data_IF_933085246104
#
_entry.id   IF_933085246104
#
_cell.length_a   1.000
_cell.length_b   1.000
_cell.length_c   1.000
_cell.angle_alpha   90.00
_cell.angle_beta   90.00
_cell.angle_gamma   90.00
#
_symmetry.space_group_name_H-M   'P 1'
#
loop_
_entity.id
_entity.type
_entity.pdbx_description
1 polymer ?
#
# COMPACT_ATOMS: atom_id res chain seq x y z
N UNK A 1 5.64 8.49 11.54
CA UNK A 1 4.99 7.85 12.57
C UNK A 1 5.31 8.33 14.33
N UNK A 2 6.60 8.35 14.42
CA UNK A 2 6.91 8.22 15.38
C UNK A 2 6.32 9.73 16.55
N UNK A 3 6.47 10.80 15.74
CA UNK A 3 5.57 12.10 16.15
C UNK A 3 4.10 11.57 16.93
N UNK A 4 3.40 11.02 15.99
CA UNK A 4 1.86 10.59 15.93
C UNK A 4 1.83 9.19 17.34
N UNK A 5 2.86 8.48 17.38
CA UNK A 5 2.88 7.48 18.61
C UNK A 5 3.10 8.46 19.89
N UNK A 6 3.82 9.23 20.03
CA UNK A 6 4.62 10.02 21.16
C UNK A 6 3.11 11.04 21.51
N UNK A 7 2.82 11.66 20.63
CA UNK A 7 1.43 12.34 20.51
C UNK A 7 0.27 11.38 21.90
N UNK A 8 0.05 10.63 20.76
CA UNK A 8 -1.14 9.72 21.93
C UNK A 8 -0.35 9.21 22.99
N UNK A 9 0.38 8.28 23.50
CA UNK A 9 1.08 8.38 24.68
C UNK A 9 1.04 8.69 25.75
N UNK A 10 0.69 10.30 25.32
CA UNK A 10 0.98 11.54 26.35
C UNK A 10 -1.14 11.84 26.56
N UNK A 11 -1.52 10.73 26.33
CA UNK A 11 -3.40 10.56 26.30
C UNK A 11 -3.55 9.29 26.14
N UNK A 12 -3.50 8.61 27.49
CA UNK A 12 -3.34 7.04 27.78
C UNK A 12 -5.17 7.52 27.91
N UNK A 13 -5.73 8.28 28.58
CA UNK A 13 -7.24 7.84 29.43
C UNK A 13 -8.26 7.65 27.86
N UNK A 14 -7.69 8.39 26.44
CA UNK A 14 -7.97 7.95 25.65
C UNK A 14 -7.25 6.55 24.12
N UNK A 15 -7.00 5.60 24.81
CA UNK A 15 -6.58 4.78 24.06
C UNK A 15 -6.75 4.30 23.15
N UNK A 16 -8.33 4.59 22.60
CA UNK A 16 -8.92 4.69 21.18
C UNK A 16 -8.89 5.51 20.62
N UNK A 17 -8.62 6.57 20.78
CA UNK A 17 -8.24 7.56 19.85
C UNK A 17 -7.05 7.71 18.72
N UNK A 18 -7.60 7.99 17.59
CA UNK A 18 -7.02 7.12 16.23
C UNK A 18 -6.25 8.65 15.61
N UNK A 19 -5.20 8.28 15.50
CA UNK A 19 -4.50 9.20 14.42
C UNK A 19 -4.31 8.43 12.80
N UNK A 20 -4.69 9.27 12.01
CA UNK A 20 -4.94 8.45 10.19
C UNK A 20 -3.88 8.96 9.23
N UNK A 21 -3.39 8.09 8.48
CA UNK A 21 -2.66 8.81 6.97
C UNK A 21 -1.85 8.10 6.26
N UNK A 22 -0.42 8.48 6.14
CA UNK A 22 0.04 7.50 5.01
C UNK A 22 1.40 7.70 5.56
N UNK A 23 2.27 7.11 5.76
CA UNK A 23 3.61 7.05 5.64
C UNK A 23 4.41 6.56 4.26
N UNK A 24 5.44 7.02 3.77
CA UNK A 24 5.97 6.92 2.87
C UNK A 24 6.80 6.01 2.41
N UNK A 25 7.43 5.40 1.40
CA UNK A 25 8.13 4.08 1.35
C UNK A 25 9.13 4.43 2.20
N UNK A 26 9.50 5.43 2.12
CA UNK A 26 11.19 5.77 3.45
C UNK A 26 10.07 5.66 4.48
N UNK A 27 10.34 5.02 5.52
CA UNK A 27 9.08 4.48 6.94
C UNK A 27 9.46 6.43 7.60
N UNK A 28 10.94 6.70 7.52
CA UNK A 28 10.55 7.59 8.11
C UNK A 28 9.87 8.54 8.08
N UNK A 29 9.53 9.00 6.81
CA UNK A 29 8.51 10.25 6.58
C UNK A 29 7.22 9.93 6.53
N UNK A 30 6.06 10.87 6.50
CA UNK A 30 4.46 10.27 6.80
C UNK A 30 3.69 11.58 6.70
N UNK A 31 2.49 11.60 6.27
CA UNK A 31 1.68 12.73 6.68
C UNK A 31 0.65 11.77 7.08
N UNK A 32 0.39 12.16 8.88
CA UNK A 32 -0.35 11.43 9.17
C UNK A 32 -1.29 12.57 10.10
N UNK A 33 -2.48 13.03 10.71
CA UNK A 33 -3.16 13.64 11.06
C UNK A 33 -4.19 13.00 12.39
N UNK A 34 -4.35 13.69 13.18
CA UNK A 34 -5.21 13.81 14.40
C UNK A 34 -6.80 14.46 13.52
N UNK A 35 -7.71 13.72 13.36
CA UNK A 35 -8.89 14.07 12.78
C UNK A 35 -9.69 15.44 13.85
N UNK A 36 -9.97 16.35 12.58
CA UNK A 36 -11.14 16.83 14.09
C UNK A 36 -12.41 16.11 13.83
N UNK A 37 -12.94 15.53 12.93
CA UNK A 37 -14.11 15.04 12.88
C UNK A 37 -13.97 13.24 12.35
N UNK A 38 -13.89 12.17 12.98
CA UNK A 38 -14.28 11.04 12.86
C UNK A 38 -15.05 10.23 12.18
N UNK A 39 -15.74 9.91 10.96
CA UNK A 39 -16.93 8.86 10.95
C UNK A 39 -16.26 7.47 10.50
N UNK A 40 -16.67 6.79 11.93
CA UNK A 40 -16.07 5.23 11.68
C UNK A 40 -17.21 3.76 11.37
N UNK A 41 -16.88 3.35 11.00
CA UNK A 41 -18.06 2.42 10.90
C UNK A 41 -17.33 0.12 11.30
N UNK A 42 -18.28 0.15 11.95
CA UNK A 42 -18.03 -1.37 12.47
C UNK A 42 -19.12 -2.62 12.41
N UNK A 43 -18.97 -3.17 11.10
CA UNK A 43 -20.12 -4.23 10.66
C UNK A 43 -20.95 -3.49 10.44
N UNK A 44 -22.62 -3.43 11.16
CA UNK A 44 -23.85 -2.19 11.02
C UNK A 44 -24.01 -1.18 11.93
N UNK A 45 -22.52 -1.27 12.59
CA UNK A 45 -22.50 0.24 13.48
C UNK A 45 -21.85 1.84 13.31
N UNK A 46 -22.08 2.77 13.50
CA UNK A 46 -21.04 3.61 12.87
C UNK A 46 -20.97 4.93 14.22
N UNK A 47 -20.18 5.43 14.20
CA UNK A 47 -20.03 6.72 14.85
C UNK A 47 -19.30 7.40 14.74
N UNK A 48 -19.86 8.96 14.87
CA UNK A 48 -19.40 10.01 14.63
C UNK A 48 -18.61 10.91 15.71
N UNK A 49 -17.45 11.26 16.07
CA UNK A 49 -16.73 11.55 16.66
C UNK A 49 -16.04 13.06 16.31
N UNK A 50 -16.26 13.77 17.31
CA UNK A 50 -15.56 15.50 17.01
C UNK A 50 -14.26 15.41 18.18
N UNK A 51 -13.54 15.85 17.53
CA UNK A 51 -12.32 15.70 18.67
C UNK A 51 -11.77 17.54 19.11
N UNK A 52 -11.84 17.68 20.61
CA UNK A 52 -11.12 19.15 20.45
C UNK A 52 -9.64 18.73 21.26
N UNK A 53 -8.78 19.53 20.50
CA UNK A 53 -7.12 19.56 21.48
C UNK A 53 -6.75 21.14 21.42
N UNK A 54 -6.43 21.33 22.24
CA UNK A 54 -5.30 22.86 22.33
C UNK A 54 -4.45 22.82 23.27
N UNK A 55 -3.08 23.27 23.18
CA UNK A 55 -2.42 23.25 24.08
C UNK A 55 -2.20 24.35 25.12
N UNK A 56 -3.36 25.45 25.42
CA UNK A 56 -3.95 26.74 25.49
C UNK A 56 -5.59 26.86 26.06
N UNK A 57 -6.27 26.65 25.13
CA UNK A 57 -7.64 26.48 25.71
C UNK A 57 -8.63 25.34 24.93
N UNK A 58 -8.93 24.98 25.58
CA UNK A 58 -10.20 23.83 24.96
C UNK A 58 -11.58 24.93 24.64
N UNK A 59 -11.86 25.90 25.38
CA UNK A 59 -12.98 27.05 25.18
C UNK A 59 -12.79 27.25 23.84
N UNK A 60 -11.49 27.90 23.60
CA UNK A 60 -10.97 28.74 22.47
C UNK A 60 -10.98 27.52 21.16
N UNK A 61 -10.92 26.00 21.00
CA UNK A 61 -10.92 25.24 20.18
C UNK A 61 -12.09 24.52 19.61
N UNK A 62 -12.98 25.18 20.65
CA UNK A 62 -14.31 24.73 21.16
C UNK A 62 -15.17 25.73 19.82
N UNK A 63 -15.00 27.03 19.87
CA UNK A 63 -15.03 28.01 18.53
C UNK A 63 -14.50 27.43 17.24
N UNK A 64 -13.49 27.33 17.35
CA UNK A 64 -12.96 27.19 15.87
C UNK A 64 -13.64 25.61 15.32
N UNK A 65 -13.68 24.49 16.05
CA UNK A 65 -14.64 23.50 16.05
C UNK A 65 -16.02 23.79 15.76
N UNK A 66 -17.11 24.70 16.10
CA UNK A 66 -18.46 25.29 15.75
C UNK A 66 -18.45 25.67 14.27
N UNK A 67 -16.99 26.41 13.83
CA UNK A 67 -16.75 27.00 12.47
C UNK A 67 -16.42 26.38 11.66
N UNK A 68 -15.99 25.21 12.00
CA UNK A 68 -15.43 23.86 11.64
C UNK A 68 -16.73 23.14 10.76
N UNK A 69 -17.87 23.10 11.97
CA UNK A 69 -19.51 22.11 11.65
C UNK A 69 -19.55 23.14 10.53
N UNK A 70 -19.98 24.41 10.64
CA UNK A 70 -20.11 25.34 9.99
C UNK A 70 -19.81 25.15 8.38
N UNK A 71 -19.30 25.17 8.26
CA UNK A 71 -18.68 24.50 7.02
C UNK A 71 -18.81 23.59 5.88
N UNK A 72 -19.71 22.57 7.04
CA UNK A 72 -20.03 21.05 6.22
C UNK A 72 -20.76 21.25 5.18
N UNK A 73 -20.81 20.75 4.49
CA UNK A 73 -22.03 20.92 3.26
C UNK A 73 -22.74 18.99 2.91
N UNK A 74 -23.93 19.59 2.23
CA UNK A 74 -24.90 18.87 2.54
C UNK A 74 -24.03 17.65 0.77
N UNK A 75 -24.82 16.49 1.34
CA UNK A 75 -23.60 14.96 0.32
C UNK A 75 -24.32 15.89 -1.07
N UNK A 76 -23.47 15.81 -1.63
CA UNK A 76 -23.81 15.65 -3.83
C UNK A 76 -23.59 14.63 -4.30
N UNK A 77 -24.02 14.19 -5.59
CA UNK A 77 -24.00 12.59 -5.90
C UNK A 77 -22.33 13.08 -6.53
N UNK A 78 -21.94 11.77 -6.95
CA UNK A 78 -20.49 11.56 -6.70
C UNK A 78 -20.77 11.59 -8.77
N UNK A 79 -19.61 12.41 -9.21
CA UNK A 79 -19.59 12.11 -11.12
C UNK A 79 -18.66 10.97 -11.41
N UNK A 80 -19.50 10.22 -12.24
CA UNK A 80 -19.01 9.21 -12.96
C UNK A 80 -17.42 9.49 -13.63
N UNK A 81 -16.54 9.28 -13.94
CA UNK A 81 -15.43 9.79 -15.00
C UNK A 81 -15.44 9.73 -16.06
N UNK A 82 -15.55 11.22 -16.70
CA UNK A 82 -15.41 11.52 -18.01
C UNK A 82 -14.01 11.98 -18.60
N UNK A 83 -13.07 11.11 -18.82
CA UNK A 83 -11.74 11.29 -19.12
C UNK A 83 -11.13 11.56 -20.45
N UNK A 84 -10.78 12.65 -21.10
CA UNK A 84 -10.55 12.73 -22.45
C UNK A 84 -8.85 13.02 -22.30
N UNK A 85 -7.93 11.39 -22.42
CA UNK A 85 -6.28 11.32 -22.51
C UNK A 85 -5.73 12.19 -23.41
N UNK A 86 -4.76 13.05 -22.95
CA UNK A 86 -3.95 13.97 -23.66
C UNK A 86 -2.56 13.46 -24.02
N UNK A 87 -2.37 13.11 -23.01
CA UNK A 87 -0.63 12.54 -23.06
C UNK A 87 -0.53 10.89 -22.05
N UNK A 88 0.41 10.10 -22.31
CA UNK A 88 0.58 9.14 -21.69
C UNK A 88 2.27 9.03 -21.75
N UNK A 89 2.84 8.83 -20.59
CA UNK A 89 4.37 8.27 -20.19
C UNK A 89 5.02 7.60 -19.30
N UNK A 90 5.48 6.62 -19.71
CA UNK A 90 6.44 5.40 -18.94
C UNK A 90 7.74 5.90 -18.57
N UNK A 91 7.92 5.77 -17.01
CA UNK A 91 9.07 5.72 -16.07
C UNK A 91 9.40 4.84 -15.14
N UNK A 92 10.33 3.52 -16.17
CA UNK A 92 10.83 3.74 -17.14
C UNK A 92 9.76 3.77 -18.37
N UNK A 93 10.48 3.88 -19.69
CA UNK A 93 9.80 3.05 -21.02
C UNK A 93 10.22 1.79 -21.21
N UNK A 94 9.61 1.59 -22.39
CA UNK A 94 9.75 -0.23 -22.68
C UNK A 94 11.16 -0.42 -22.53
N UNK A 95 12.38 0.44 -23.57
CA UNK A 95 13.72 0.36 -23.75
C UNK A 95 14.29 0.16 -22.29
N UNK A 96 14.23 1.37 -21.84
CA UNK A 96 14.42 1.74 -20.56
C UNK A 96 14.27 0.85 -19.58
N UNK A 97 12.98 -0.42 -19.39
CA UNK A 97 12.67 -1.32 -18.86
C UNK A 97 13.96 -2.05 -19.03
N UNK A 98 13.99 -2.94 -20.15
CA UNK A 98 14.71 -3.78 -21.00
C UNK A 98 16.27 -3.57 -19.95
N UNK A 99 16.44 -2.70 -19.95
CA UNK A 99 18.12 -1.96 -19.60
C UNK A 99 17.97 -2.17 -18.16
N UNK A 100 16.69 -1.50 -17.33
CA UNK A 100 17.09 -1.51 -16.30
C UNK A 100 17.21 -3.23 -15.40
N UNK A 101 16.49 -4.08 -16.32
CA UNK A 101 16.01 -5.80 -15.90
C UNK A 101 17.20 -6.11 -16.21
N UNK A 102 17.91 -6.19 -17.54
CA UNK A 102 19.44 -6.52 -17.47
C UNK A 102 20.25 -6.30 -16.31
N UNK A 103 20.30 -4.97 -16.40
CA UNK A 103 21.36 -4.68 -15.09
C UNK A 103 21.02 -5.15 -13.61
N UNK A 104 19.70 -5.12 -13.34
CA UNK A 104 19.41 -5.74 -11.74
C UNK A 104 19.68 -7.26 -11.98
N UNK A 105 19.39 -8.33 -13.16
CA UNK A 105 19.58 -9.64 -13.28
C UNK A 105 21.17 -9.73 -13.22
N UNK A 106 21.98 -8.90 -14.21
CA UNK A 106 23.26 -9.15 -13.52
C UNK A 106 23.92 -8.73 -11.99
N UNK A 107 23.48 -7.91 -11.59
CA UNK A 107 23.83 -7.80 -10.27
C UNK A 107 23.70 -8.79 -9.43
N UNK A 108 22.36 -9.50 -9.63
CA UNK A 108 21.89 -10.67 -8.93
C UNK A 108 22.81 -11.55 -9.23
N UNK A 109 23.46 -11.86 -10.70
CA UNK A 109 24.23 -12.76 -11.01
C UNK A 109 25.56 -12.71 -10.45
N UNK A 110 26.10 -11.09 -9.79
CA UNK A 110 27.46 -11.42 -9.59
C UNK A 110 27.44 -11.83 -7.88
N UNK A 111 26.26 -11.56 -7.19
CA UNK A 111 26.03 -12.35 -6.46
C UNK A 111 25.73 -11.17 -4.52
N UNK A 112 25.99 -9.85 -4.81
CA UNK A 112 25.31 -8.87 -4.32
C UNK A 112 24.19 -8.79 -3.79
N UNK A 113 23.57 -8.96 -4.32
CA UNK A 113 21.53 -9.22 -4.67
C UNK A 113 21.35 -10.38 -5.04
N UNK A 114 19.79 -10.68 -3.94
CA UNK A 114 19.34 -11.82 -4.35
C UNK A 114 17.64 -11.74 -5.20
N UNK A 115 17.18 -10.52 -4.61
CA UNK A 115 16.32 -10.23 -5.50
C UNK A 115 15.95 -8.29 -5.19
N UNK A 116 15.21 -7.52 -6.44
CA UNK A 116 14.90 -6.22 -6.03
C UNK A 116 13.61 -6.17 -6.59
N UNK A 117 13.07 -5.44 -6.19
CA UNK A 117 11.87 -4.88 -6.74
C UNK A 117 11.67 -4.10 -7.61
N UNK A 118 11.65 -3.59 -8.62
CA UNK A 118 12.04 -2.45 -9.59
C UNK A 118 10.44 -2.02 -10.05
N UNK A 119 9.81 -0.58 -9.97
CA UNK A 119 8.91 -0.12 -10.42
C UNK A 119 8.85 0.48 -11.79
N UNK A 120 7.44 1.06 -12.45
CA UNK A 120 7.60 1.99 -13.09
C UNK A 120 5.78 2.75 -12.81
N UNK A 121 6.34 4.06 -13.12
CA UNK A 121 5.43 4.90 -13.15
C UNK A 121 4.88 5.36 -14.51
N UNK A 122 3.40 5.61 -14.72
CA UNK A 122 2.79 5.95 -15.23
C UNK A 122 2.06 7.22 -15.71
N UNK A 123 2.38 8.32 -16.47
CA UNK A 123 1.70 9.23 -16.29
C UNK A 123 0.16 9.02 -17.24
N UNK A 124 -0.64 9.48 -16.87
CA UNK A 124 -1.67 9.82 -17.59
C UNK A 124 -2.33 11.40 -17.28
N UNK A 125 -2.15 12.17 -18.59
CA UNK A 125 -2.21 13.45 -18.56
C UNK A 125 -4.11 13.29 -19.14
N UNK A 126 -5.17 14.19 -18.85
CA UNK A 126 -5.85 14.29 -19.40
C UNK A 126 -5.99 15.68 -19.49
N UNK A 127 -7.60 16.04 -20.09
CA UNK A 127 -8.04 17.40 -20.49
C UNK A 127 -8.72 17.93 -19.24
N UNK A 128 -9.18 17.60 -18.22
CA UNK A 128 -9.65 18.13 -17.55
C UNK A 128 -9.29 17.94 -15.94
N UNK A 129 -8.85 18.30 -14.77
CA UNK A 129 -8.70 17.25 -13.46
C UNK A 129 -9.06 16.46 -12.98
N UNK A 130 -8.83 15.78 -12.58
CA UNK A 130 -9.48 14.14 -12.20
C UNK A 130 -9.92 14.20 -11.13
N UNK A 131 -11.39 13.84 -10.78
CA UNK A 131 -11.85 13.85 -9.17
C UNK A 131 -11.58 12.76 -8.91
N UNK A 132 -10.18 12.72 -7.77
CA UNK A 132 -9.73 11.16 -6.88
C UNK A 132 -10.86 10.52 -6.37
N UNK A 133 -11.80 11.22 -5.72
CA UNK A 133 -12.82 10.69 -4.97
C UNK A 133 -14.13 10.18 -5.92
N UNK A 134 -13.95 10.33 -6.92
CA UNK A 134 -15.02 9.44 -7.85
C UNK A 134 -13.80 8.12 -8.70
N UNK A 135 -12.86 8.52 -8.97
CA UNK A 135 -11.82 7.24 -9.07
C UNK A 135 -11.49 6.23 -7.57
N UNK A 136 -11.81 6.94 -6.54
CA UNK A 136 -11.67 5.67 -5.32
C UNK A 136 -13.07 5.10 -5.66
N UNK A 137 -13.86 5.56 -5.65
CA UNK A 137 -15.37 4.93 -5.74
C UNK A 137 -15.65 4.11 -6.93
N UNK A 138 -15.07 4.06 -7.86
CA UNK A 138 -14.87 3.69 -9.18
C UNK A 138 -14.00 2.01 -8.80
N UNK A 139 -12.78 2.19 -8.05
CA UNK A 139 -12.20 1.39 -7.70
C UNK A 139 -12.69 0.51 -6.72
N UNK A 140 -13.62 0.96 -5.89
CA UNK A 140 -14.23 0.40 -4.80
C UNK A 140 -15.05 -0.89 -4.79
N UNK A 141 -15.78 -0.31 -6.26
CA UNK A 141 -16.90 -1.31 -6.67
C UNK A 141 -15.97 -2.54 -7.63
N UNK A 142 -15.42 -2.59 -8.26
CA UNK A 142 -14.22 -3.19 -9.04
C UNK A 142 -13.39 -4.14 -7.84
N UNK A 143 -12.74 -3.42 -7.47
CA UNK A 143 -11.22 -3.90 -7.14
C UNK A 143 -11.72 -4.61 -5.37
N UNK A 144 -12.74 -5.75 -5.49
CA UNK A 144 -12.78 -6.43 -4.10
C UNK A 144 -12.17 -7.26 -3.59
N UNK A 145 -11.96 -7.01 -2.33
CA UNK A 145 -11.12 -7.89 -1.16
C UNK A 145 -9.70 -7.50 -1.23
N UNK A 146 -9.94 -5.71 -1.59
CA UNK A 146 -8.79 -5.26 -1.33
C UNK A 146 -9.00 -3.93 -0.10
N UNK A 147 -7.75 -3.42 0.65
CA UNK A 147 -7.97 -2.39 1.57
C UNK A 147 -8.32 -1.13 0.30
N UNK A 148 -9.03 -0.23 1.08
CA UNK A 148 -8.86 1.14 -0.07
C UNK A 148 -8.91 2.11 0.82
N UNK A 149 -7.69 2.99 0.39
CA UNK A 149 -7.36 4.52 0.91
C UNK A 149 -7.16 5.56 -0.17
N UNK A 150 -7.77 6.96 0.49
CA UNK A 150 -7.42 8.14 0.00
C UNK A 150 -7.18 9.06 0.80
N UNK A 151 -6.09 9.87 0.03
CA UNK A 151 -5.49 11.05 1.00
C UNK A 151 -5.73 12.14 0.22
N UNK A 152 -6.90 13.10 0.20
CA UNK A 152 -6.87 14.65 -0.42
C UNK A 152 -6.05 15.42 0.54
N UNK A 153 -4.61 15.85 0.25
CA UNK A 153 -3.61 16.91 0.87
C UNK A 153 -4.05 18.32 0.45
N UNK A 154 -4.37 18.01 -0.49
CA UNK A 154 -6.13 20.07 -0.54
C UNK A 154 -6.44 19.34 -1.69
N UNK A 155 -7.00 20.73 -2.76
CA UNK A 155 -8.32 20.43 -3.52
C UNK A 155 -7.52 19.70 -4.95
N UNK A 156 -6.33 20.16 -4.65
CA UNK A 156 -5.95 19.57 -6.92
C UNK A 156 -4.66 18.20 -6.20
N UNK A 157 -4.51 17.73 -5.19
CA UNK A 157 -3.39 16.23 -4.73
C UNK A 157 -3.56 15.34 -3.78
N UNK A 158 -4.10 14.42 -4.45
CA UNK A 158 -4.23 13.44 -3.80
C UNK A 158 -3.84 11.99 -3.68
N UNK A 159 -3.60 11.38 -2.79
CA UNK A 159 -2.90 10.07 -3.00
C UNK A 159 -4.26 8.64 -2.96
N UNK A 160 -4.24 7.53 -3.54
CA UNK A 160 -5.21 6.39 -3.16
C UNK A 160 -4.92 5.32 -4.07
N UNK A 161 -5.54 4.20 -3.30
CA UNK A 161 -5.54 2.82 -3.71
C UNK A 161 -6.08 1.72 -3.43
N UNK A 162 -5.77 0.73 -3.83
CA UNK A 162 -6.82 -0.47 -3.49
C UNK A 162 -5.91 -1.90 -3.69
N UNK A 163 -5.36 -1.87 -2.25
CA UNK A 163 -4.52 -2.85 -2.37
C UNK A 163 -4.77 -4.45 -1.25
N UNK A 164 -4.11 -5.06 -2.18
CA UNK A 164 -4.45 -6.77 -1.10
C UNK A 164 -3.93 -6.24 0.01
N UNK A 165 -2.67 -5.84 0.36
CA UNK A 165 -1.70 -6.44 1.47
C UNK A 165 -1.41 -5.71 2.38
N UNK A 166 -1.91 -6.41 3.68
CA UNK A 166 -1.55 -5.65 4.86
C UNK A 166 0.05 -5.45 5.07
N UNK A 167 -0.01 -4.67 5.62
CA UNK A 167 1.33 -4.49 6.41
C UNK A 167 1.57 -5.07 7.82
N UNK A 168 0.91 -4.50 8.78
CA UNK A 168 0.41 -5.14 9.59
C UNK A 168 -0.73 -5.20 10.21
N UNK A 169 -1.32 -5.72 11.40
CA UNK A 169 -2.43 -4.85 11.84
C UNK A 169 -2.09 -5.95 13.72
N UNK A 170 -2.14 -4.80 14.53
CA UNK A 170 -1.68 -4.84 15.94
C UNK A 170 -3.15 -4.61 16.68
N UNK A 171 -3.73 -5.55 17.68
CA UNK A 171 -4.42 -5.25 19.16
C UNK A 171 -3.45 -5.91 20.13
N UNK A 172 -3.84 -4.61 20.98
CA UNK A 172 -2.87 -4.72 21.91
C UNK A 172 -1.33 -5.41 21.66
N UNK A 173 -0.88 -6.21 22.01
CA UNK A 173 0.44 -7.24 21.47
C UNK A 173 0.50 -7.98 20.91
N UNK A 174 -1.33 -8.37 20.20
CA UNK A 174 -1.11 -9.62 19.45
C UNK A 174 -0.73 -9.05 18.30
N UNK A 175 -0.13 -9.38 17.18
CA UNK A 175 0.29 -8.61 15.90
C UNK A 175 0.20 -10.02 14.38
N UNK A 176 -0.41 -9.33 13.63
CA UNK A 176 -0.52 -9.79 12.19
C UNK A 176 -0.24 -9.02 10.89
N UNK A 177 0.37 -10.02 10.45
CA UNK A 177 1.05 -9.81 9.35
C UNK A 177 1.01 -10.84 7.92
N UNK A 178 1.37 -10.63 7.02
CA UNK A 178 1.50 -11.58 5.87
C UNK A 178 2.74 -11.57 4.98
N UNK A 179 3.10 -12.97 3.98
CA UNK A 179 4.08 -12.55 2.98
C UNK A 179 3.37 -12.71 2.08
N UNK A 180 2.78 -11.31 0.91
CA UNK A 180 2.43 -11.57 -0.19
C UNK A 180 3.08 -11.17 -1.18
N UNK A 181 3.50 -12.98 -1.84
CA UNK A 181 4.19 -12.74 -2.63
C UNK A 181 4.06 -13.73 -4.03
N UNK A 182 4.69 -13.93 -5.04
CA UNK A 182 4.40 -14.75 -6.21
C UNK A 182 3.10 -14.47 -6.35
N UNK A 183 2.57 -14.35 -8.44
CA UNK A 183 1.61 -13.91 -8.81
C UNK A 183 1.52 -14.63 -9.95
N UNK A 184 -0.08 -14.86 -10.17
CA UNK A 184 -0.34 -15.66 -11.86
C UNK A 184 -1.67 -14.30 -12.07
N UNK A 185 -1.83 -14.53 -13.39
CA UNK A 185 -3.47 -13.81 -13.92
C UNK A 185 -4.58 -14.43 -12.89
N UNK A 186 -5.34 -13.95 -13.00
CA UNK A 186 -7.13 -14.22 -12.87
C UNK A 186 -7.41 -14.44 -13.96
N UNK A 187 -8.69 -15.10 -13.97
CA UNK A 187 -9.59 -15.51 -14.72
C UNK A 187 -11.26 -14.71 -14.73
N UNK A 188 -11.96 -14.74 -15.19
CA UNK A 188 -13.55 -14.56 -15.23
C UNK A 188 -14.31 -16.03 -14.57
N UNK A 189 -14.05 -17.11 -15.27
CA UNK A 189 -14.28 -18.55 -15.03
C UNK A 189 -13.48 -19.09 -14.12
N UNK A 190 -14.76 -19.00 -12.87
CA UNK A 190 -14.19 -20.03 -11.81
C UNK A 190 -12.85 -21.47 -11.68
N UNK A 191 -13.28 -22.37 -12.78
CA UNK A 191 -12.51 -23.13 -12.30
C UNK A 191 -11.38 -23.41 -13.30
N UNK A 192 -11.15 -21.82 -14.29
CA UNK A 192 -9.57 -22.20 -15.00
C UNK A 192 -9.32 -20.97 -13.63
N UNK A 193 -9.51 -20.12 -13.43
CA UNK A 193 -8.89 -19.23 -12.05
C UNK A 193 -8.20 -20.16 -11.00
N UNK A 194 -9.66 -21.25 -10.32
CA UNK A 194 -8.90 -22.09 -9.89
C UNK A 194 -7.32 -23.16 -10.48
N UNK A 195 -7.44 -23.65 -11.55
CA UNK A 195 -6.57 -24.08 -11.91
C UNK A 195 -5.32 -23.79 -12.14
N UNK A 196 -5.59 -21.94 -12.66
CA UNK A 196 -4.34 -21.19 -12.34
C UNK A 196 -3.66 -20.66 -10.88
N UNK A 197 -4.37 -20.93 -10.22
CA UNK A 197 -4.45 -20.78 -8.67
C UNK A 197 -3.71 -22.01 -8.02
N UNK A 198 -4.16 -23.59 -8.47
CA UNK A 198 -3.52 -25.07 -8.23
C UNK A 198 -1.94 -24.64 -8.67
N UNK A 199 -1.82 -24.43 -10.21
CA UNK A 199 -0.46 -24.42 -10.50
C UNK A 199 0.76 -23.29 -9.85
N UNK A 200 -0.15 -22.16 -9.34
CA UNK A 200 0.63 -20.99 -8.69
C UNK A 200 0.95 -21.90 -7.07
N UNK A 201 0.26 -22.09 -6.40
CA UNK A 201 0.68 -23.65 -5.14
C UNK A 201 1.77 -24.20 -5.90
N UNK A 202 1.83 -25.12 -7.43
CA UNK A 202 2.55 -26.27 -6.85
C UNK A 202 4.09 -25.67 -7.83
N UNK A 203 4.29 -24.53 -7.91
CA UNK A 203 5.02 -23.77 -8.91
C UNK A 203 6.86 -23.35 -8.01
N UNK A 204 7.38 -23.70 -7.88
CA UNK A 204 8.49 -23.89 -7.07
C UNK A 204 8.88 -22.91 -7.24
N UNK A 205 9.27 -22.15 -8.40
CA UNK A 205 9.96 -20.80 -8.50
C UNK A 205 8.75 -19.67 -7.68
N UNK A 206 7.44 -19.54 -7.51
CA UNK A 206 6.65 -18.99 -7.04
C UNK A 206 6.66 -19.42 -5.32
N UNK A 207 6.70 -20.19 -5.47
CA UNK A 207 7.05 -20.69 -3.66
C UNK A 207 8.04 -20.06 -2.74
N UNK A 208 9.26 -20.50 -3.83
CA UNK A 208 10.75 -19.66 -2.88
C UNK A 208 10.45 -18.79 -2.89
N UNK A 209 10.08 -17.88 -3.96
CA UNK A 209 9.80 -16.66 -4.21
C UNK A 209 9.47 -15.98 -2.56
N UNK A 210 8.14 -16.89 -2.51
CA UNK A 210 6.97 -16.41 -0.89
C UNK A 210 7.45 -16.57 0.12
N UNK A 211 8.54 -17.52 0.05
CA UNK A 211 9.47 -17.91 1.69
C UNK A 211 10.55 -17.33 1.62
N UNK A 212 10.69 -16.70 0.70
CA UNK A 212 12.11 -15.33 1.15
C UNK A 212 11.48 -14.36 1.72
N UNK A 213 10.62 -14.27 1.33
CA UNK A 213 9.58 -12.87 2.30
C UNK A 213 9.26 -13.55 3.17
N UNK A 214 8.62 -14.71 3.93
CA UNK A 214 8.80 -15.42 5.19
C UNK A 214 9.79 -15.40 6.20
N UNK A 215 10.90 -15.32 5.43
CA UNK A 215 12.41 -15.65 6.28
C UNK A 215 12.69 -14.26 6.79
N UNK A 216 12.72 -13.27 5.34
CA UNK A 216 12.91 -11.81 5.90
C UNK A 216 11.91 -11.36 7.06
N UNK A 217 10.51 -11.14 6.86
CA UNK A 217 9.80 -10.89 8.06
C UNK A 217 10.12 -11.54 8.97
N UNK A 218 10.16 -13.01 9.36
CA UNK A 218 10.95 -13.74 10.47
C UNK A 218 11.74 -13.37 11.02
N UNK A 219 12.76 -12.83 10.56
CA UNK A 219 14.19 -12.47 10.90
C UNK A 219 13.78 -10.59 11.19
N UNK A 220 13.33 -9.94 10.68
CA UNK A 220 13.40 -8.65 11.51
C UNK A 220 12.36 -9.03 12.31
N UNK A 221 10.95 -9.73 12.84
CA UNK A 221 10.37 -9.59 13.69
C UNK A 221 10.95 -10.45 15.18
N UNK A 222 12.14 -11.24 15.31
CA UNK A 222 12.58 -12.33 16.35
C UNK A 222 12.83 -11.73 17.30
N UNK A 223 13.82 -9.79 17.32
CA UNK A 223 14.18 -9.45 18.39
C UNK A 223 13.07 -9.04 19.01
N UNK A 224 12.36 -8.48 18.66
CA UNK A 224 11.01 -7.66 19.19
C UNK A 224 9.65 -8.32 19.43
N UNK A 225 9.44 -9.66 19.13
CA UNK A 225 8.45 -10.73 19.02
C UNK A 225 8.74 -11.84 19.43
N UNK A 226 7.36 -12.65 20.28
CA UNK A 226 7.45 -13.61 20.70
C UNK A 226 7.27 -14.94 19.56
N UNK A 227 7.31 -16.65 19.83
CA UNK A 227 6.78 -17.41 19.16
C UNK A 227 6.27 -16.76 17.84
N UNK A 228 7.05 -16.76 16.33
CA UNK A 228 5.87 -16.50 15.20
C UNK A 228 5.36 -17.74 14.52
N UNK A 229 4.32 -17.38 14.37
CA UNK A 229 3.37 -18.80 13.71
C UNK A 229 3.01 -18.12 12.44
N UNK A 230 3.48 -19.05 11.22
CA UNK A 230 3.64 -18.91 9.63
C UNK A 230 2.76 -19.94 9.94
N UNK A 231 1.38 -19.59 9.01
CA UNK A 231 0.60 -20.46 8.44
C UNK A 231 0.58 -20.72 6.95
N UNK A 232 -0.07 -22.46 6.64
CA UNK A 232 0.14 -22.56 5.41
C UNK A 232 -0.25 -21.69 4.54
N UNK A 233 0.40 -21.49 2.83
CA UNK A 233 -0.14 -20.97 1.86
C UNK A 233 -1.40 -20.96 1.78
N UNK A 234 -1.80 -20.01 1.32
CA UNK A 234 -3.12 -19.53 0.57
C UNK A 234 -3.24 -19.19 -0.88
N UNK A 235 -3.88 -19.29 -1.51
CA UNK A 235 -4.12 -18.11 -2.93
C UNK A 235 -5.57 -17.02 -2.41
N UNK A 236 -4.70 -15.86 -2.86
CA UNK A 236 -5.65 -14.85 -2.79
C UNK A 236 -5.96 -14.41 -4.18
N UNK A 237 -7.34 -14.33 -4.51
CA UNK A 237 -7.83 -14.03 -5.70
C UNK A 237 -8.58 -12.97 -6.06
N UNK A 238 -8.12 -12.28 -7.07
CA UNK A 238 -8.48 -10.57 -6.93
C UNK A 238 -9.03 -10.72 -8.02
N UNK A 239 -9.68 -9.39 -8.61
CA UNK A 239 -9.67 -8.85 -9.76
C UNK A 239 -9.23 -9.55 -11.19
N UNK A 240 -8.01 -9.01 -11.19
CA UNK A 240 -7.16 -9.37 -12.74
C UNK A 240 -6.09 -10.68 -12.18
N UNK A 241 -5.32 -10.60 -10.93
CA UNK A 241 -4.41 -11.23 -10.50
C UNK A 241 -4.87 -12.45 -9.33
N UNK A 242 -4.04 -12.87 -9.12
CA UNK A 242 -4.02 -14.16 -7.45
C UNK A 242 -2.72 -14.21 -7.24
N UNK A 243 -2.33 -13.92 -5.76
CA UNK A 243 -1.53 -14.05 -5.30
C UNK A 243 -1.35 -15.28 -3.95
N UNK A 244 -0.44 -15.84 -3.99
CA UNK A 244 0.49 -16.89 -3.26
C UNK A 244 0.51 -15.92 -1.67
N UNK A 245 -0.30 -16.28 -0.97
CA UNK A 245 -0.18 -15.98 1.19
C UNK A 245 0.15 -17.27 1.89
N UNK A 246 1.23 -16.42 2.75
CA UNK A 246 1.12 -17.00 3.91
C UNK A 246 1.06 -15.70 4.92
N UNK A 247 0.25 -16.11 5.96
CA UNK A 247 -0.36 -15.15 7.29
C UNK A 247 1.38 -15.45 8.31
N UNK A 248 1.30 -14.68 8.68
CA UNK A 248 2.39 -14.50 9.86
C UNK A 248 1.48 -14.00 11.57
N UNK A 249 1.51 -14.66 12.28
CA UNK A 249 1.11 -14.45 13.37
C UNK A 249 2.18 -14.28 14.76
N UNK A 250 2.47 -13.35 15.56
CA UNK A 250 3.07 -13.05 16.43
C UNK A 250 2.64 -12.44 17.70
N UNK A 251 3.16 -12.31 18.89
CA UNK A 251 2.92 -11.40 19.85
C UNK A 251 4.07 -10.29 20.05
N UNK A 252 4.55 -9.57 19.73
CA UNK A 252 5.09 -8.12 20.64
C UNK A 252 5.51 -8.18 22.07
N UNK A 253 6.93 -8.02 22.09
CA UNK A 253 7.18 -7.78 23.31
C UNK A 253 6.85 -6.86 23.91
N UNK A 254 6.51 -5.77 23.18
CA UNK A 254 6.20 -4.22 23.57
C UNK A 254 4.53 -3.42 22.87
N UNK A 255 3.88 -3.09 22.90
CA UNK A 255 2.71 -2.42 22.07
C UNK A 255 3.55 -1.09 21.41
N UNK A 256 3.84 -1.10 20.23
CA UNK A 256 5.00 -0.18 19.53
C UNK A 256 4.70 -0.33 18.35
N UNK A 257 4.25 0.96 17.76
CA UNK A 257 3.77 0.81 16.35
C UNK A 257 4.87 1.70 15.49
N UNK A 258 5.67 1.90 16.06
CA UNK A 258 7.42 2.82 15.61
C UNK A 258 8.05 1.02 15.17
N UNK A 259 7.96 0.34 15.81
CA UNK A 259 8.91 -0.74 16.26
C UNK A 259 8.31 -1.90 14.76
N UNK A 260 6.92 -1.74 14.36
CA UNK A 260 6.09 -2.32 13.83
C UNK A 260 6.83 -2.02 12.44
N UNK A 261 6.68 -0.26 12.05
CA UNK A 261 6.82 0.03 11.15
C UNK A 261 8.08 0.28 10.41
N UNK A 262 8.85 0.05 11.59
CA UNK A 262 10.23 0.32 10.90
C UNK A 262 10.98 -1.47 10.11
N UNK A 263 10.67 -2.17 11.56
CA UNK A 263 10.94 -3.66 11.08
C UNK A 263 10.40 -4.27 9.97
N UNK A 264 9.01 -3.70 9.67
CA UNK A 264 8.11 -4.77 8.15
C UNK A 264 8.60 -3.87 6.83
N UNK A 265 8.59 -2.21 6.98
CA UNK A 265 8.34 -1.05 5.58
C UNK A 265 9.88 -0.86 5.98
N UNK A 266 10.52 -0.84 4.38
CA UNK A 266 10.05 -1.56 3.01
C UNK A 266 10.10 -3.28 3.02
N UNK A 267 8.50 -3.54 3.10
CA UNK A 267 8.93 -5.23 2.96
C UNK A 267 10.03 -6.10 1.42
N UNK A 268 10.20 -7.30 1.60
CA UNK A 268 10.99 -8.20 0.67
C UNK A 268 9.97 -8.16 -0.54
N UNK A 269 8.73 -7.97 -0.60
CA UNK A 269 7.63 -7.95 -1.52
C UNK A 269 7.53 -6.80 -1.98
N UNK A 270 8.11 -5.39 -1.82
CA UNK A 270 8.54 -4.45 -2.45
C UNK A 270 9.38 -3.15 -2.81
N UNK A 271 10.98 -4.24 -1.64
CA UNK A 271 11.69 -3.19 -1.70
C UNK A 271 12.76 -4.65 -2.52
N UNK A 272 13.01 -6.01 -1.83
CA UNK A 272 13.62 -7.13 -2.30
C UNK A 272 14.56 -7.54 -0.85
N UNK A 273 15.77 -7.85 -1.51
CA UNK A 273 16.61 -8.55 -0.49
C UNK A 273 18.11 -9.17 -0.87
N UNK A 274 18.91 -8.80 -0.38
CA UNK A 274 18.91 -8.47 1.26
C UNK A 274 18.65 -6.43 1.03
N UNK A 275 17.87 -6.33 2.25
CA UNK A 275 16.96 -5.19 2.12
C UNK A 275 17.80 -4.10 2.02
N UNK A 276 18.62 -3.37 2.07
CA UNK A 276 19.69 -2.44 2.57
C UNK A 276 20.55 -2.44 0.68
N UNK A 277 20.63 -3.25 -0.12
CA UNK A 277 21.18 -3.47 -1.20
C UNK A 277 20.29 -3.41 -1.95
N UNK A 278 18.81 -3.95 -2.07
CA UNK A 278 17.83 -3.59 -2.72
C UNK A 278 17.08 -2.22 -3.04
N UNK A 279 16.83 -1.44 -1.19
CA UNK A 279 16.85 0.03 -1.46
C UNK A 279 17.89 1.03 -2.16
N UNK A 280 19.51 0.60 -2.27
CA UNK A 280 20.01 1.59 -2.89
C UNK A 280 20.30 1.24 -4.43
N UNK A 281 19.84 -0.11 -4.61
CA UNK A 281 19.29 -0.21 -5.77
C UNK A 281 18.39 0.45 -6.41
N UNK A 282 17.61 0.42 -5.84
CA UNK A 282 16.11 1.17 -6.55
C UNK A 282 16.54 2.60 -5.55
N UNK A 283 17.32 3.58 -5.14
CA UNK A 283 17.57 4.57 -4.61
C UNK A 283 18.52 5.05 -6.05
N UNK A 284 19.20 4.48 -6.40
CA UNK A 284 20.17 4.63 -7.68
C UNK A 284 19.93 4.66 -8.54
N UNK A 285 18.79 3.44 -9.06
CA UNK A 285 18.28 3.18 -10.79
C UNK A 285 16.71 3.58 -11.41
N UNK A 286 15.86 3.33 -9.79
CA UNK A 286 14.76 3.83 -10.68
C UNK A 286 14.89 5.45 -11.16
N UNK A 287 13.61 5.60 -12.24
CA UNK A 287 14.16 7.15 -12.74
C UNK A 287 12.69 7.72 -12.18
N UNK A 288 12.39 7.56 -11.13
CA UNK A 288 11.79 8.30 -10.39
C UNK A 288 11.52 8.37 -8.77
N UNK A 289 10.86 9.17 -8.16
CA UNK A 289 10.25 9.00 -6.52
C UNK A 289 9.39 8.04 -6.39
N UNK A 290 9.30 7.11 -5.37
CA UNK A 290 8.23 6.36 -5.00
C UNK A 290 7.06 7.21 -4.37
N UNK A 291 7.94 8.02 -3.34
CA UNK A 291 6.98 9.02 -2.68
C UNK A 291 5.82 7.83 -1.73
N UNK A 292 4.63 7.87 -1.99
CA UNK A 292 3.46 7.64 -0.99
C UNK A 292 3.21 5.80 -1.50
N UNK A 293 3.61 5.45 -2.91
CA UNK A 293 3.95 4.51 -3.47
C UNK A 293 4.94 3.30 -2.44
N UNK A 294 3.84 1.96 -2.42
CA UNK A 294 4.94 1.11 -1.48
C UNK A 294 5.26 1.45 -0.35
N UNK A 295 4.75 2.57 0.22
CA UNK A 295 4.68 2.87 1.65
C UNK A 295 3.27 1.54 2.18
N UNK A 296 2.77 3.24 3.49
CA UNK A 296 1.75 2.36 3.96
C UNK A 296 0.86 3.74 4.33
N UNK A 297 -0.62 2.79 4.31
CA UNK A 297 -1.84 3.58 4.84
C UNK A 297 -2.56 2.84 5.32
N UNK A 298 -3.35 3.51 6.23
CA UNK A 298 -4.16 3.15 7.86
C UNK A 298 -3.98 4.17 8.72
N UNK A 299 -4.29 3.53 10.05
CA UNK A 299 -4.57 3.82 11.37
C UNK A 299 -3.25 3.22 12.58
N UNK A 300 -3.37 4.67 13.31
CA UNK A 300 -2.42 3.87 14.82
C UNK A 300 -3.57 4.79 15.82
N UNK A 301 -3.73 3.91 16.97
CA UNK A 301 -3.88 4.38 18.60
C UNK A 301 -3.09 3.45 19.53
N UNK A 302 -3.20 3.60 20.98
CA UNK A 302 -2.92 2.98 22.00
C UNK A 302 -3.21 1.27 21.77
N UNK A 303 -4.37 1.12 21.89
CA UNK A 303 -5.10 -0.08 21.64
C UNK A 303 -4.86 -1.11 20.63
N UNK A 304 -4.64 -0.40 19.17
CA UNK A 304 -4.56 -1.05 17.76
C UNK A 304 -4.36 -0.26 16.47
N UNK A 305 -3.93 -0.49 15.62
CA UNK A 305 -3.45 -0.24 14.45
C UNK A 305 -3.47 -1.02 13.56
N UNK A 306 -3.61 -0.77 12.18
CA UNK A 306 -3.41 -1.18 11.02
C UNK A 306 -3.18 -0.61 9.48
N UNK A 307 -2.14 -0.93 9.20
CA UNK A 307 -1.86 -0.38 7.96
C UNK A 307 -1.86 -1.74 6.51
N UNK A 308 -1.88 -0.87 5.57
CA UNK A 308 -1.75 -1.58 4.42
C UNK A 308 -0.81 -1.43 3.63
N UNK A 309 -0.22 -1.81 2.84
CA UNK A 309 0.84 -1.74 2.19
C UNK A 309 0.46 -0.38 0.56
N UNK A 310 0.82 0.55 0.62
CA UNK A 310 0.35 1.27 -0.89
C UNK A 310 0.40 0.80 -2.27
N UNK A 311 0.45 -0.26 -2.32
CA UNK A 311 0.36 -0.62 -3.14
C UNK A 311 -1.24 -0.44 -4.18
N UNK A 312 -1.25 -1.05 -5.81
CA UNK A 312 -2.49 -0.67 -6.54
C UNK A 312 -2.69 0.62 -6.31
N UNK A 313 -2.02 1.41 -6.68
CA UNK A 313 -2.39 2.97 -5.96
C UNK A 313 -1.78 4.15 -7.08
N UNK A 314 -2.86 5.07 -6.89
CA UNK A 314 -2.11 6.13 -7.43
C UNK A 314 -1.74 7.60 -6.91
N UNK A 315 -1.41 8.27 -7.59
CA UNK A 315 -0.84 10.01 -7.19
C UNK A 315 -1.83 10.89 -8.09
N UNK A 316 -2.97 11.84 -7.65
CA UNK A 316 -3.33 12.70 -8.24
C UNK A 316 -3.08 13.76 -8.21
N UNK A 317 -2.40 15.07 -9.67
CA UNK A 317 -1.96 16.32 -9.32
C UNK A 317 -2.84 16.90 -10.25
N UNK A 318 -3.67 17.63 -10.31
CA UNK A 318 -4.46 18.32 -10.86
C UNK A 318 -5.49 17.25 -11.57
N UNK A 319 -4.78 17.55 -13.29
CA UNK A 319 -5.37 16.49 -14.57
C UNK A 319 -4.54 15.52 -14.56
N UNK A 320 -3.03 15.46 -14.17
CA UNK A 320 -2.42 13.62 -14.06
C UNK A 320 -2.56 13.52 -13.20
N UNK A 321 -2.79 11.98 -13.56
CA UNK A 321 -2.38 10.81 -12.49
C UNK A 321 -1.39 9.78 -12.93
N UNK A 322 -0.76 9.62 -11.68
CA UNK A 322 0.39 8.94 -11.89
C UNK A 322 0.05 7.61 -11.40
N UNK A 323 -0.02 6.49 -11.88
CA UNK A 323 -0.18 4.86 -11.69
C UNK A 323 1.16 4.40 -11.86
N UNK A 324 1.28 3.62 -10.13
CA UNK A 324 2.55 2.75 -9.98
C UNK A 324 2.18 1.32 -9.98
N UNK A 325 2.92 0.69 -10.21
CA UNK A 325 2.89 -0.82 -10.56
C UNK A 325 4.53 -1.08 -10.95
N UNK A 326 4.94 -2.60 -9.71
CA UNK A 326 6.62 -3.20 -10.26
C UNK A 326 6.34 -4.52 -9.64
N UNK A 327 7.33 -5.00 -10.27
CA UNK A 327 7.69 -6.10 -10.69
C UNK A 327 8.87 -6.84 -9.53
N UNK A 328 9.07 -8.06 -8.88
CA UNK A 328 10.18 -8.75 -8.11
C UNK A 328 10.88 -9.50 -8.83
N UNK A 329 12.17 -8.69 -9.29
CA UNK A 329 13.40 -9.27 -9.99
C UNK A 329 14.01 -10.22 -9.32
N UNK A 330 14.41 -11.40 -9.92
CA UNK A 330 14.92 -12.30 -9.43
C UNK A 330 15.95 -13.08 -10.64
N UNK A 331 16.70 -14.15 -10.15
CA UNK A 331 17.40 -14.65 -11.00
C UNK A 331 16.49 -15.20 -12.59
N UNK A 332 17.08 -15.15 -13.37
CA UNK A 332 15.92 -15.54 -15.13
C UNK A 332 14.75 -14.71 -15.13
N UNK A 333 13.94 -13.62 -14.04
CA UNK A 333 12.94 -13.32 -14.60
C UNK A 333 14.13 -12.38 -16.40
N UNK A 334 13.06 -12.35 -16.85
CA UNK A 334 12.55 -12.27 -18.11
C UNK A 334 11.73 -10.79 -18.34
N UNK A 335 12.57 -9.82 -18.92
CA UNK A 335 12.09 -8.33 -19.21
C UNK A 335 10.45 -8.17 -19.53
N UNK A 336 10.44 -8.76 -20.72
CA UNK A 336 9.15 -8.92 -21.52
C UNK A 336 7.49 -9.57 -20.74
N UNK A 337 8.08 -10.55 -20.25
CA UNK A 337 7.57 -11.08 -19.02
C UNK A 337 6.99 -10.21 -17.71
N UNK A 338 7.96 -9.44 -17.45
CA UNK A 338 7.96 -8.65 -16.15
C UNK A 338 7.18 -7.31 -16.33
N UNK A 339 7.05 -7.08 -17.55
CA UNK A 339 6.59 -5.69 -18.65
C UNK A 339 5.15 -6.17 -18.20
N UNK A 340 4.81 -7.34 -18.90
CA UNK A 340 2.88 -8.12 -18.93
C UNK A 340 2.60 -7.72 -17.48
N UNK A 341 3.68 -8.28 -16.43
CA UNK A 341 2.93 -8.86 -15.40
C UNK A 341 2.80 -7.20 -14.74
N UNK A 342 3.53 -5.92 -14.85
CA UNK A 342 3.11 -4.92 -14.54
C UNK A 342 2.23 -3.83 -15.06
N UNK A 343 1.98 -4.36 -16.01
CA UNK A 343 0.72 -4.10 -16.82
C UNK A 343 -0.46 -4.43 -16.69
N UNK A 344 -0.28 -6.02 -16.08
CA UNK A 344 -1.76 -6.70 -15.24
C UNK A 344 -1.90 -6.08 -13.86
N UNK A 345 -0.44 -5.82 -13.05
CA UNK A 345 -0.83 -4.78 -12.03
C UNK A 345 -1.85 -3.52 -12.40
N UNK A 346 -1.11 -2.43 -12.87
CA UNK A 346 -1.49 -1.60 -13.15
C UNK A 346 -2.94 -1.26 -13.80
N UNK A 347 -3.29 -2.22 -14.33
CA UNK A 347 -4.78 -2.48 -15.43
C UNK A 347 -5.69 -2.53 -14.05
N UNK A 348 -5.85 -2.36 -12.57
CA UNK A 348 -6.65 -2.74 -12.09
C UNK A 348 -7.20 -1.82 -11.31
N UNK A 349 -6.53 -0.41 -11.79
CA UNK A 349 -6.77 1.30 -11.99
C UNK A 349 -6.58 1.68 -13.29
N UNK A 350 -6.24 1.41 -14.18
CA UNK A 350 -5.52 2.10 -15.30
C UNK A 350 -7.48 1.71 -16.25
N UNK A 351 -8.00 0.97 -15.97
CA UNK A 351 -9.32 0.50 -15.91
C UNK A 351 -10.39 1.25 -16.03
N UNK A 352 -10.46 1.94 -14.74
CA UNK A 352 -11.32 2.82 -14.47
C UNK A 352 -11.48 4.60 -15.00
N UNK A 353 -10.25 4.59 -15.78
CA UNK A 353 -9.38 6.08 -16.09
C UNK A 353 -9.82 5.96 -17.66
N UNK A 354 -10.19 4.63 -18.47
CA UNK A 354 -10.75 4.72 -19.81
C UNK A 354 -12.02 3.71 -20.20
N UNK A 355 -12.73 4.01 -19.55
CA UNK A 355 -14.09 3.26 -20.00
C UNK A 355 -14.49 4.12 -21.30
N UNK A 356 -14.38 3.70 -21.98
CA UNK A 356 -15.17 4.08 -23.59
C UNK A 356 -16.97 4.39 -23.33
#
# INVERSE_FOLDING_TARGET
>A
MDQAQRFLRQHPEHADLRIWGLNAFDPSQGNLLLPRLEWRRCGGKATLRLTLFSESSLQHDAIQAKEFIATLVSIKPLPGLHLTTTREQHWPDKTGWTQLIELATKTIAEGELDKVVLARATDLHFASPVNAAAMMAASRRLNLNCYHFYMAFDGENAFLGSSPERLWRRRDKALRTEALAGTVANHPDDKQAQQLGEWLMADDKNQRENMLVVEDICQRLQADTQTLDVLPPQVLRLRKVQHLRRCIWTSLNKADDVICLHQLQPTAAVAGLPRDLARQFIARHEPFTREWYAGSAGYLSLQQSEFCVSLRSAKISGNVVRLYAGAGIVRGSDPEQEWQEIDNKAAGLRTLLQME
#
